data_IF_533997763840
#
_entry.id   IF_533997763840
#
_cell.length_a   1.000
_cell.length_b   1.000
_cell.length_c   1.000
_cell.angle_alpha   90.00
_cell.angle_beta   90.00
_cell.angle_gamma   90.00
#
_symmetry.space_group_name_H-M   'P 1'
#
loop_
_entity.id
_entity.type
_entity.pdbx_description
1 polymer ?
#
# COMPACT_ATOMS: atom_id res chain seq x y z
N UNK A 1 38.82 -20.63 -43.95
CA UNK A 1 39.91 -19.32 -43.01
C UNK A 1 38.73 -18.34 -42.18
N UNK A 2 38.02 -18.91 -40.54
CA UNK A 2 38.33 -18.23 -39.64
C UNK A 2 38.80 -17.31 -39.09
N UNK A 3 38.20 -16.44 -38.80
CA UNK A 3 38.79 -15.91 -37.76
C UNK A 3 37.62 -15.18 -36.54
N UNK A 4 38.27 -15.55 -35.38
CA UNK A 4 37.88 -15.16 -33.75
C UNK A 4 36.69 -14.69 -33.07
N UNK A 5 36.80 -15.08 -32.23
CA UNK A 5 36.14 -15.50 -31.12
C UNK A 5 35.96 -13.91 -30.27
N UNK A 6 35.16 -13.09 -29.67
CA UNK A 6 35.13 -12.13 -28.85
C UNK A 6 34.14 -12.87 -27.74
N UNK A 7 35.09 -13.04 -26.39
CA UNK A 7 34.31 -13.42 -25.20
C UNK A 7 34.07 -11.74 -24.83
N UNK A 8 32.56 -11.41 -24.55
CA UNK A 8 32.32 -10.53 -23.75
C UNK A 8 32.10 -11.12 -22.25
N UNK A 9 33.15 -10.53 -21.06
CA UNK A 9 32.66 -10.94 -20.07
C UNK A 9 31.84 -9.87 -19.48
N UNK A 10 30.25 -10.39 -19.18
CA UNK A 10 29.64 -9.70 -18.25
C UNK A 10 30.01 -9.81 -16.82
N UNK A 11 30.22 -8.52 -16.39
CA UNK A 11 30.39 -8.00 -15.08
C UNK A 11 28.95 -7.45 -14.49
N UNK A 12 28.50 -8.97 -13.67
CA UNK A 12 27.60 -8.74 -12.62
C UNK A 12 27.07 -8.01 -11.69
N UNK A 13 27.63 -6.44 -11.25
CA UNK A 13 27.26 -5.93 -10.09
C UNK A 13 26.19 -5.16 -10.16
N UNK A 14 25.06 -5.87 -9.68
CA UNK A 14 23.86 -5.39 -9.11
C UNK A 14 23.76 -5.09 -7.92
N UNK A 15 24.02 -4.35 -7.11
CA UNK A 15 23.61 -3.68 -5.72
C UNK A 15 22.04 -3.12 -5.34
N UNK A 16 21.16 -4.01 -5.44
CA UNK A 16 20.02 -3.24 -5.37
C UNK A 16 19.95 -2.61 -3.95
N UNK A 17 20.02 -1.38 -3.17
CA UNK A 17 19.70 -0.93 -2.10
C UNK A 17 18.39 -1.26 -1.71
N UNK A 18 17.74 -2.10 -1.17
CA UNK A 18 16.20 -1.45 -0.90
C UNK A 18 16.45 -0.82 1.02
N UNK A 19 15.96 0.48 0.70
CA UNK A 19 16.04 1.52 1.74
C UNK A 19 14.63 1.60 2.04
N UNK A 20 14.37 0.67 3.06
CA UNK A 20 12.98 0.82 4.06
C UNK A 20 13.02 1.76 4.85
N UNK A 21 12.29 3.02 4.95
CA UNK A 21 11.83 4.43 5.35
C UNK A 21 11.40 3.73 6.39
N UNK A 22 12.02 3.43 7.64
CA UNK A 22 10.73 3.83 9.03
C UNK A 22 10.94 5.35 9.55
N UNK A 23 9.21 5.49 8.97
CA UNK A 23 9.02 6.90 9.33
C UNK A 23 8.91 7.06 10.89
N UNK A 24 9.79 7.73 11.62
CA UNK A 24 9.87 8.04 12.75
C UNK A 24 8.92 9.35 13.10
N UNK A 25 7.74 9.54 13.41
CA UNK A 25 7.10 10.47 13.76
C UNK A 25 7.98 11.67 15.20
N UNK A 26 8.30 12.78 14.81
CA UNK A 26 9.50 13.43 15.68
C UNK A 26 8.29 14.89 15.83
N UNK A 27 7.59 14.83 17.25
CA UNK A 27 6.75 15.74 17.79
C UNK A 27 8.37 16.76 18.29
N UNK A 28 8.17 17.82 17.64
CA UNK A 28 8.79 18.79 18.32
C UNK A 28 8.18 19.82 19.13
N UNK A 29 8.30 19.67 20.41
CA UNK A 29 7.46 20.84 21.73
C UNK A 29 7.97 22.44 21.47
N UNK A 30 7.98 23.41 20.76
CA UNK A 30 8.16 24.38 21.01
C UNK A 30 7.71 25.30 22.69
N UNK A 31 8.54 25.89 23.82
CA UNK A 31 8.42 26.21 24.65
C UNK A 31 7.22 26.70 25.42
N UNK A 32 6.22 26.10 26.04
CA UNK A 32 5.16 26.62 26.91
C UNK A 32 5.70 27.26 27.76
N UNK A 33 5.41 28.26 28.44
CA UNK A 33 5.69 29.02 30.33
C UNK A 33 5.04 27.85 31.13
N UNK A 34 5.15 28.02 32.15
CA UNK A 34 5.03 26.98 33.29
C UNK A 34 3.59 27.07 33.83
N UNK A 35 3.76 25.54 33.96
CA UNK A 35 2.32 24.71 34.68
C UNK A 35 2.70 23.60 35.22
N UNK A 36 3.31 23.78 36.06
CA UNK A 36 3.21 22.09 36.93
C UNK A 36 2.14 21.35 36.49
N UNK A 37 2.41 20.17 36.07
CA UNK A 37 1.52 19.29 35.34
C UNK A 37 0.98 18.10 36.77
N UNK A 38 0.04 18.26 37.36
CA UNK A 38 0.03 17.43 38.33
C UNK A 38 -0.24 15.74 37.65
N UNK A 39 0.34 14.59 38.79
CA UNK A 39 0.40 13.42 37.63
C UNK A 39 -0.58 12.49 37.20
N UNK A 40 -1.34 12.90 36.08
CA UNK A 40 -2.63 11.98 35.59
C UNK A 40 -1.54 10.19 35.13
N UNK A 41 -2.00 9.89 36.29
CA UNK A 41 -2.09 8.14 36.10
C UNK A 41 -3.08 8.60 35.25
N UNK A 42 -2.91 8.43 33.96
CA UNK A 42 -3.70 7.62 32.93
C UNK A 42 -3.44 6.13 32.63
N UNK A 43 -3.89 5.01 32.89
CA UNK A 43 -3.71 4.32 32.25
C UNK A 43 -4.29 3.82 30.54
N UNK A 44 -2.98 3.97 29.45
CA UNK A 44 -3.29 4.24 27.94
C UNK A 44 -4.04 3.16 27.94
N UNK A 45 -5.31 3.48 27.05
CA UNK A 45 -6.60 2.62 27.15
C UNK A 45 -5.88 1.71 26.33
N UNK A 46 -6.37 0.12 26.06
CA UNK A 46 -6.31 -0.90 25.47
C UNK A 46 -6.19 -0.68 24.23
N UNK A 47 -5.36 -0.82 23.36
CA UNK A 47 -5.18 -0.23 21.92
C UNK A 47 -6.62 -0.92 21.14
N UNK A 48 -7.55 -0.39 20.12
CA UNK A 48 -9.00 -0.53 20.05
C UNK A 48 -8.08 -1.88 18.47
N UNK A 49 -8.87 -3.01 19.10
CA UNK A 49 -8.44 -4.56 18.34
C UNK A 49 -9.62 -4.34 17.19
N UNK A 50 -10.54 -3.70 16.99
CA UNK A 50 -11.89 -4.53 17.03
C UNK A 50 -11.79 -3.82 15.19
N UNK A 51 -12.38 -4.82 14.45
CA UNK A 51 -12.61 -4.62 12.71
C UNK A 51 -13.34 -2.96 12.76
N UNK A 52 -12.96 -1.94 12.04
CA UNK A 52 -13.68 -0.86 11.98
C UNK A 52 -14.50 -1.43 10.13
N UNK A 53 -15.94 -1.75 11.16
CA UNK A 53 -16.55 -1.61 10.26
C UNK A 53 -17.30 -0.56 9.18
N UNK A 54 -17.43 -0.22 7.59
CA UNK A 54 -18.41 0.62 6.86
C UNK A 54 -19.32 -0.07 5.87
N UNK A 55 -20.66 0.49 6.16
CA UNK A 55 -21.75 0.21 5.05
C UNK A 55 -21.46 1.37 4.10
N UNK A 56 -20.98 0.78 2.93
CA UNK A 56 -21.04 1.89 1.81
C UNK A 56 -22.48 1.72 0.78
N UNK A 57 -23.11 0.81 0.40
CA UNK A 57 -24.46 0.39 -0.02
C UNK A 57 -24.85 -0.43 0.70
N UNK A 58 -26.73 -0.97 0.38
CA UNK A 58 -26.65 -2.21 0.95
C UNK A 58 -26.33 -3.81 0.15
N UNK A 59 -26.15 -4.29 1.31
CA UNK A 59 -25.08 -5.43 0.99
C UNK A 59 -24.09 -5.23 1.05
N UNK A 60 -23.41 -3.66 0.90
CA UNK A 60 -21.57 -4.04 0.85
C UNK A 60 -20.98 -3.48 2.02
N UNK A 61 -19.85 -3.83 2.16
CA UNK A 61 -19.35 -3.38 3.34
C UNK A 61 -17.48 -3.49 2.99
N UNK A 62 -17.23 -1.90 3.97
CA UNK A 62 -15.51 -2.19 3.96
C UNK A 62 -15.23 -2.26 5.35
N UNK A 63 -14.25 -3.65 5.67
CA UNK A 63 -13.54 -3.77 6.79
C UNK A 63 -12.27 -3.51 6.75
N UNK A 64 -11.71 -2.61 7.98
CA UNK A 64 -10.22 -2.17 7.92
C UNK A 64 -9.87 -2.67 9.33
N UNK A 65 -8.94 -3.13 9.44
CA UNK A 65 -7.76 -3.74 10.81
C UNK A 65 -7.80 -2.04 11.31
N UNK A 66 -7.75 -1.48 11.90
CA UNK A 66 -7.00 -0.67 13.02
C UNK A 66 -5.37 -0.93 12.72
N UNK A 67 -4.45 0.29 12.88
CA UNK A 67 -2.96 0.10 13.05
C UNK A 67 -3.00 -0.85 13.70
N UNK A 68 -2.99 -0.46 15.33
CA UNK A 68 -2.96 -1.42 16.65
C UNK A 68 -2.52 -3.50 16.40
N UNK A 69 -3.83 -3.44 15.21
CA UNK A 69 -4.27 -4.57 14.81
C UNK A 69 -2.80 -5.44 13.32
N UNK A 70 -2.91 -4.34 12.65
CA UNK A 70 -2.06 -4.55 11.53
C UNK A 70 -0.74 -3.83 11.75
N UNK A 71 -0.04 -4.48 12.03
CA UNK A 71 1.65 -3.69 12.66
C UNK A 71 1.90 -2.76 11.11
N UNK A 72 1.25 -2.89 10.37
CA UNK A 72 2.65 -2.23 9.01
C UNK A 72 1.14 -2.40 7.64
N UNK A 73 -0.11 -2.41 7.64
CA UNK A 73 -0.71 -2.23 6.84
C UNK A 73 -2.44 -2.37 7.12
N UNK A 74 -3.00 -1.30 7.09
CA UNK A 74 -4.47 -1.16 7.49
C UNK A 74 -5.26 -1.86 5.98
N UNK A 75 -5.13 -2.72 5.09
CA UNK A 75 -5.58 -2.97 3.95
C UNK A 75 -7.19 -3.41 5.01
N UNK A 76 -8.30 -2.73 3.79
CA UNK A 76 -9.46 -2.70 3.18
C UNK A 76 -9.90 -4.04 2.29
N UNK A 77 -10.51 -4.92 3.39
CA UNK A 77 -11.20 -6.15 2.50
C UNK A 77 -12.59 -5.42 2.59
N UNK A 78 -13.41 -6.00 0.89
CA UNK A 78 -14.76 -5.52 0.88
C UNK A 78 -15.48 -6.30 0.55
N UNK A 79 -16.62 -6.32 1.16
CA UNK A 79 -17.21 -7.74 1.55
C UNK A 79 -18.74 -6.95 0.91
N UNK A 80 -19.08 -8.27 -0.44
CA UNK A 80 -20.28 -7.79 -1.78
C UNK A 80 -21.10 -8.99 -1.07
N UNK A 81 -22.38 -8.73 -0.17
CA UNK A 81 -23.37 -10.04 -0.53
C UNK A 81 -24.35 -9.58 -1.82
N UNK A 82 -24.53 -10.91 -2.47
CA UNK A 82 -25.35 -10.94 -3.36
C UNK A 82 -26.58 -11.50 -3.17
N UNK A 83 -26.80 -11.89 -3.67
CA UNK A 83 -28.65 -12.82 -3.99
C UNK A 83 -28.56 -13.99 -3.48
N UNK A 84 -27.15 -14.86 -3.85
CA UNK A 84 -27.27 -16.30 -3.56
C UNK A 84 -25.76 -16.42 -2.55
N UNK A 85 -24.55 -15.96 -2.92
CA UNK A 85 -23.39 -15.62 -2.17
C UNK A 85 -22.87 -14.73 -1.66
N UNK A 86 -21.45 -14.54 -1.48
CA UNK A 86 -20.95 -13.26 -0.77
C UNK A 86 -19.56 -13.34 -2.18
N UNK A 87 -19.16 -12.02 -2.45
CA UNK A 87 -17.66 -11.66 -3.30
C UNK A 87 -16.80 -11.00 -2.07
N UNK A 88 -15.66 -10.93 -1.91
CA UNK A 88 -14.77 -10.27 -0.97
C UNK A 88 -13.56 -9.81 -1.99
N UNK A 89 -13.05 -8.66 -1.57
CA UNK A 89 -12.13 -8.39 -2.60
C UNK A 89 -10.97 -7.94 -1.24
N UNK A 90 -9.77 -8.47 -1.81
CA UNK A 90 -8.80 -8.66 -0.82
C UNK A 90 -8.96 -9.79 0.44
N UNK A 91 -7.77 -10.21 0.84
CA UNK A 91 -8.11 -10.85 2.30
C UNK A 91 -7.26 -10.84 3.49
N UNK A 92 -6.77 -9.54 3.66
CA UNK A 92 -6.02 -8.98 4.92
C UNK A 92 -4.69 -9.45 4.71
N UNK A 93 -3.91 -8.97 5.49
CA UNK A 93 -2.20 -9.16 5.73
C UNK A 93 -2.31 -10.25 6.50
N UNK A 94 -2.82 -10.36 7.77
CA UNK A 94 -2.88 -11.51 8.92
C UNK A 94 -4.25 -12.91 8.59
N UNK A 95 -3.83 -13.79 9.21
CA UNK A 95 -4.79 -14.86 8.93
C UNK A 95 -5.43 -14.35 10.32
N UNK A 96 -5.41 -14.09 11.45
CA UNK A 96 -6.26 -13.75 12.24
C UNK A 96 -7.19 -12.35 11.70
N UNK A 97 -6.82 -11.61 11.66
CA UNK A 97 -7.57 -10.53 10.10
C UNK A 97 -8.41 -10.59 9.47
N UNK A 98 -7.96 -12.04 8.85
CA UNK A 98 -8.82 -12.29 7.77
C UNK A 98 -10.36 -13.51 8.77
N UNK A 99 -10.18 -14.12 9.16
CA UNK A 99 -11.08 -14.43 10.08
C UNK A 99 -12.00 -13.72 10.74
N UNK A 100 -11.03 -12.62 11.23
CA UNK A 100 -12.42 -11.54 12.27
C UNK A 100 -13.19 -10.85 10.72
N UNK A 101 -12.64 -10.88 9.54
CA UNK A 101 -13.37 -10.70 8.63
C UNK A 101 -14.57 -11.75 8.27
N UNK A 102 -14.32 -13.11 8.05
CA UNK A 102 -14.79 -14.11 8.19
C UNK A 102 -16.14 -14.37 8.79
N UNK A 103 -15.79 -14.28 10.07
CA UNK A 103 -16.59 -13.67 11.04
C UNK A 103 -17.58 -12.64 11.39
N UNK A 104 -17.52 -11.73 10.69
CA UNK A 104 -18.22 -10.37 10.22
C UNK A 104 -19.23 -11.04 9.51
N UNK A 105 -18.54 -11.69 8.48
CA UNK A 105 -19.53 -12.05 7.35
C UNK A 105 -20.47 -13.29 7.34
N UNK A 106 -20.20 -14.02 8.82
CA UNK A 106 -21.10 -15.06 9.48
C UNK A 106 -22.03 -14.66 10.10
N UNK A 107 -22.21 -13.08 10.64
CA UNK A 107 -22.67 -12.15 11.31
C UNK A 107 -23.82 -11.48 10.67
N UNK A 108 -23.58 -11.38 9.15
CA UNK A 108 -24.38 -10.58 8.11
C UNK A 108 -25.26 -11.67 7.34
N UNK A 109 -24.72 -12.16 7.26
CA UNK A 109 -25.65 -13.37 5.95
C UNK A 109 -25.19 -14.66 6.41
N UNK A 110 -26.49 -15.59 6.26
CA UNK A 110 -25.62 -17.30 6.04
C UNK A 110 -24.96 -17.78 4.89
N UNK A 111 -24.66 -16.96 3.81
CA UNK A 111 -24.93 -16.97 2.63
C UNK A 111 -22.88 -17.20 2.17
N UNK A 112 -22.46 -18.31 1.38
CA UNK A 112 -21.45 -18.74 1.41
C UNK A 112 -20.36 -17.74 0.79
N UNK A 113 -19.40 -17.46 1.05
CA UNK A 113 -18.10 -16.89 -0.20
C UNK A 113 -17.58 -17.71 -1.19
N UNK A 114 -18.33 -17.27 -2.39
CA UNK A 114 -18.02 -18.19 -3.57
C UNK A 114 -16.61 -17.73 -3.67
N UNK A 115 -16.49 -16.01 -4.59
CA UNK A 115 -15.99 -15.54 -4.73
C UNK A 115 -14.87 -14.54 -3.89
N UNK A 116 -12.93 -14.92 -4.37
CA UNK A 116 -12.40 -13.92 -3.56
C UNK A 116 -11.38 -13.08 -4.66
N UNK A 117 -11.47 -12.01 -4.39
CA UNK A 117 -10.68 -11.35 -5.73
C UNK A 117 -9.72 -10.64 -5.04
N UNK A 118 -8.02 -11.21 -5.59
CA UNK A 118 -6.85 -10.61 -4.63
C UNK A 118 -6.64 -9.27 -6.19
N UNK A 119 -6.56 -7.86 -4.91
CA UNK A 119 -6.13 -6.52 -6.22
C UNK A 119 -4.93 -6.76 -6.58
N UNK A 120 -4.06 -7.19 -6.24
CA UNK A 120 -2.59 -7.30 -6.39
C UNK A 120 -1.73 -8.34 -5.60
N UNK A 121 -0.03 -8.25 -5.66
CA UNK A 121 0.49 -9.44 -5.39
C UNK A 121 1.30 -9.23 -3.85
N UNK A 122 1.12 -7.98 -3.72
CA UNK A 122 1.37 -7.31 -2.18
C UNK A 122 0.93 -8.60 -1.05
N UNK A 123 1.51 -8.90 -0.13
CA UNK A 123 0.76 -9.84 0.74
C UNK A 123 -0.16 -9.58 1.97
N UNK A 124 -0.22 -8.19 1.99
CA UNK A 124 -1.23 -7.81 2.61
C UNK A 124 -2.57 -7.15 2.23
N UNK A 125 -2.59 -7.57 1.05
CA UNK A 125 -3.91 -8.47 0.31
C UNK A 125 -4.07 -9.72 -0.32
N UNK A 126 -3.49 -10.93 0.11
CA UNK A 126 -3.56 -12.03 -0.06
C UNK A 126 -3.23 -13.19 0.99
N UNK A 127 -2.41 -12.53 1.62
CA UNK A 127 -2.58 -13.67 3.17
C UNK A 127 -3.13 -14.11 3.99
N UNK A 128 -4.21 -13.57 3.72
CA UNK A 128 -5.06 -14.39 4.28
C UNK A 128 -6.20 -15.34 3.39
N UNK A 129 -6.09 -15.87 2.65
CA UNK A 129 -6.53 -16.36 1.51
C UNK A 129 -6.95 -17.94 1.68
N UNK A 130 -5.50 -18.63 2.45
CA UNK A 130 -6.05 -19.73 3.67
C UNK A 130 -6.91 -19.93 4.35
N UNK A 131 -7.59 -19.08 5.01
CA UNK A 131 -8.81 -19.09 5.92
C UNK A 131 -9.92 -18.73 5.06
N UNK A 132 -9.82 -18.02 3.75
CA UNK A 132 -11.18 -18.01 2.96
C UNK A 132 -11.21 -19.78 2.52
N UNK A 133 -10.56 -20.49 2.15
CA UNK A 133 -10.28 -21.89 1.91
C UNK A 133 -10.91 -22.65 2.88
N UNK A 134 -10.40 -22.77 3.58
CA UNK A 134 -10.51 -23.37 5.25
C UNK A 134 -12.58 -23.34 5.82
N UNK A 135 -12.09 -21.89 5.29
CA UNK A 135 -13.73 -21.33 5.86
C UNK A 135 -14.97 -22.20 4.81
N UNK A 136 -14.32 -21.97 3.72
CA UNK A 136 -15.55 -21.68 2.48
C UNK A 136 -14.76 -22.57 1.60
N UNK A 137 -15.24 -24.02 1.86
CA UNK A 137 -14.20 -24.91 0.39
C UNK A 137 -14.96 -24.58 -0.38
N UNK A 138 -14.07 -24.77 -1.68
CA UNK A 138 -14.73 -24.72 -2.82
C UNK A 138 -15.22 -23.00 -3.72
N UNK A 139 -14.39 -22.21 -2.61
CA UNK A 139 -13.75 -20.07 -2.60
C UNK A 139 -13.64 -20.86 -4.31
N UNK A 140 -13.62 -19.73 -4.94
CA UNK A 140 -12.36 -19.65 -6.15
C UNK A 140 -12.34 -17.85 -6.20
N UNK A 141 -10.88 -17.88 -6.32
CA UNK A 141 -9.77 -16.81 -6.48
C UNK A 141 -9.84 -16.29 -7.28
N UNK A 142 -9.87 -15.34 -7.63
CA UNK A 142 -9.29 -14.56 -9.15
C UNK A 142 -8.16 -13.46 -8.71
N UNK A 143 -7.79 -13.48 -9.44
CA UNK A 143 -6.96 -11.78 -10.08
C UNK A 143 -6.30 -12.34 -11.38
N UNK A 144 -5.51 -11.27 -11.28
CA UNK A 144 -4.75 -10.97 -12.94
C UNK A 144 -3.91 -12.19 -13.24
N UNK A 145 -3.65 -12.50 -14.65
CA UNK A 145 -2.25 -13.37 -14.50
C UNK A 145 -1.19 -13.19 -14.32
N UNK A 146 -1.13 -11.40 -14.09
CA UNK A 146 0.67 -10.66 -13.75
C UNK A 146 0.47 -11.12 -12.34
N UNK A 147 -0.72 -10.47 -11.48
CA UNK A 147 -0.57 -10.58 -9.99
C UNK A 147 -0.54 -12.18 -9.66
N UNK A 148 -1.06 -13.00 -10.02
CA UNK A 148 -0.70 -14.37 -9.67
C UNK A 148 0.67 -14.97 -10.43
N UNK A 149 1.48 -14.92 -11.18
CA UNK A 149 2.60 -15.15 -11.63
C UNK A 149 3.33 -14.41 -10.86
N UNK A 150 3.52 -13.31 -10.23
CA UNK A 150 4.17 -12.49 -9.08
C UNK A 150 4.01 -12.95 -7.68
N UNK A 151 2.78 -13.11 -7.41
CA UNK A 151 2.44 -14.19 -6.17
C UNK A 151 3.01 -15.19 -6.22
N UNK A 152 3.31 -16.30 -6.96
CA UNK A 152 4.07 -17.06 -6.96
C UNK A 152 5.93 -16.84 -7.06
N UNK A 153 6.62 -16.19 -8.21
CA UNK A 153 7.65 -15.78 -7.95
C UNK A 153 8.20 -14.76 -6.67
N UNK A 154 7.71 -14.43 -6.46
CA UNK A 154 8.21 -13.08 -4.89
C UNK A 154 7.73 -14.10 -3.74
N UNK A 155 6.22 -14.60 -3.68
CA UNK A 155 5.75 -15.18 -2.84
C UNK A 155 6.30 -14.58 -1.84
N UNK A 156 5.61 -15.47 -0.38
CA UNK A 156 5.60 -15.25 1.00
C UNK A 156 7.01 -15.05 1.61
N UNK A 157 8.06 -15.88 0.93
CA UNK A 157 9.96 -16.19 1.54
C UNK A 157 10.49 -14.57 1.54
N UNK A 158 9.96 -13.69 0.19
CA UNK A 158 10.42 -12.62 -0.16
C UNK A 158 10.28 -11.76 1.03
N UNK A 159 8.69 -11.36 1.64
CA UNK A 159 8.40 -10.58 1.96
C UNK A 159 8.79 -11.18 3.71
N UNK A 160 8.94 -12.26 4.62
CA UNK A 160 9.11 -12.79 5.48
C UNK A 160 10.63 -12.71 5.67
N UNK A 161 11.63 -12.66 4.56
CA UNK A 161 13.27 -12.85 4.43
C UNK A 161 13.45 -10.81 4.58
N UNK A 162 12.58 -10.17 3.81
CA UNK A 162 12.62 -8.63 4.43
C UNK A 162 11.87 -8.22 5.96
N UNK A 163 11.02 -8.90 6.43
CA UNK A 163 10.74 -8.70 7.94
C UNK A 163 11.80 -9.16 8.99
N UNK A 164 12.62 -10.34 8.22
CA UNK A 164 13.69 -11.00 9.46
C UNK A 164 14.77 -9.93 9.14
N UNK A 165 15.11 -9.31 7.85
CA UNK A 165 16.10 -8.59 7.52
C UNK A 165 15.60 -7.10 8.45
N UNK A 166 14.51 -6.86 8.65
CA UNK A 166 14.64 -5.73 9.83
C UNK A 166 14.28 -6.01 11.04
N UNK A 167 14.25 -7.19 11.41
CA UNK A 167 14.74 -7.65 12.94
C UNK A 167 16.23 -7.48 13.16
N UNK A 168 17.21 -7.95 12.19
CA UNK A 168 18.50 -7.77 12.10
C UNK A 168 18.73 -6.23 12.61
N UNK A 169 18.24 -5.27 11.74
CA UNK A 169 18.81 -4.11 11.53
C UNK A 169 18.32 -3.75 12.87
N UNK A 170 17.02 -3.63 13.37
CA UNK A 170 16.64 -2.92 14.37
C UNK A 170 17.28 -3.37 15.89
N UNK A 171 17.81 -5.10 15.61
CA UNK A 171 19.09 -5.07 16.96
C UNK A 171 20.21 -4.29 16.90
N UNK A 172 20.73 -4.14 16.10
CA UNK A 172 22.07 -3.61 15.43
C UNK A 172 21.62 -2.52 15.62
N UNK A 173 20.75 -1.32 15.51
CA UNK A 173 20.55 0.03 15.86
C UNK A 173 20.30 0.07 16.70
N UNK A 174 19.47 -0.66 17.91
CA UNK A 174 19.24 -0.80 19.37
C UNK A 174 20.77 -1.27 20.16
N UNK A 175 21.25 -1.97 19.81
CA UNK A 175 23.11 -2.29 20.11
C UNK A 175 24.19 -1.16 20.20
N UNK A 176 23.90 -0.35 18.56
CA UNK A 176 24.65 1.03 18.69
C UNK A 176 23.66 2.22 19.85
N UNK A 177 22.61 1.94 19.85
CA UNK A 177 21.94 3.28 20.81
C UNK A 177 22.58 2.72 22.29
N UNK A 178 22.36 1.73 22.74
CA UNK A 178 22.75 1.41 24.08
C UNK A 178 24.16 1.30 24.39
N UNK A 179 25.39 0.95 23.24
CA UNK A 179 26.82 1.85 23.71
C UNK A 179 26.76 2.78 23.21
N UNK A 180 26.46 3.65 22.41
CA UNK A 180 26.55 5.35 22.48
C UNK A 180 26.03 6.15 23.37
N UNK A 181 24.77 5.55 24.20
CA UNK A 181 23.61 6.19 24.94
C UNK A 181 22.75 7.37 23.93
N UNK A 182 22.87 7.11 22.58
CA UNK A 182 22.40 7.82 21.88
C UNK A 182 21.30 7.04 20.41
N UNK A 183 20.29 7.49 20.30
CA UNK A 183 19.60 6.86 19.19
C UNK A 183 20.00 7.48 18.07
N UNK A 184 19.34 6.94 16.52
CA UNK A 184 19.81 7.29 15.07
C UNK A 184 19.77 8.64 14.99
N UNK A 185 18.60 9.25 15.64
CA UNK A 185 18.98 10.80 15.51
C UNK A 185 19.53 11.77 16.05
N UNK A 186 19.82 10.62 17.12
CA UNK A 186 21.47 12.02 18.26
C UNK A 186 21.11 12.04 19.72
N UNK A 187 19.38 11.92 19.34
CA UNK A 187 18.90 11.99 20.87
C UNK A 187 18.87 10.85 22.18
N UNK A 188 19.00 11.35 23.07
CA UNK A 188 19.58 10.46 24.36
C UNK A 188 18.15 8.74 23.96
N UNK A 189 19.29 7.96 24.59
CA UNK A 189 18.45 6.62 24.55
C UNK A 189 17.85 6.96 25.39
N UNK A 190 16.43 7.33 26.24
CA UNK A 190 16.09 6.92 27.79
C UNK A 190 15.32 5.62 27.64
N UNK A 191 14.69 5.05 29.22
CA UNK A 191 14.80 3.84 28.97
C UNK A 191 13.07 3.40 28.91
N UNK A 192 12.54 4.21 28.20
CA UNK A 192 10.85 4.63 28.03
C UNK A 192 11.33 4.08 26.30
N UNK A 193 12.62 5.03 25.53
CA UNK A 193 12.69 4.46 24.06
C UNK A 193 13.18 3.12 24.00
N UNK A 194 14.00 2.28 24.67
CA UNK A 194 14.76 1.51 24.97
C UNK A 194 13.73 0.50 25.16
N UNK A 195 13.15 0.52 26.09
CA UNK A 195 11.89 -0.60 26.27
C UNK A 195 10.74 -0.37 24.75
N UNK A 196 10.21 0.40 24.22
CA UNK A 196 9.71 0.38 22.78
C UNK A 196 10.60 0.13 21.65
N UNK A 197 11.77 -0.24 21.52
CA UNK A 197 12.65 -0.33 20.14
C UNK A 197 12.69 -2.07 20.83
N UNK A 198 13.05 -2.19 22.09
CA UNK A 198 12.94 -3.98 22.40
C UNK A 198 11.41 -4.47 21.72
N UNK A 199 10.32 -3.63 22.45
CA UNK A 199 9.02 -4.19 21.92
C UNK A 199 8.65 -4.07 20.23
N UNK A 200 8.78 -3.16 19.68
CA UNK A 200 9.03 -3.20 17.77
C UNK A 200 9.91 -4.53 17.38
N UNK A 201 10.53 -4.63 18.25
CA UNK A 201 11.74 -5.74 17.57
C UNK A 201 10.98 -7.13 18.04
N UNK A 202 10.33 -7.35 18.91
CA UNK A 202 9.93 -8.41 19.12
C UNK A 202 8.43 -8.79 18.43
N UNK A 203 7.29 -7.56 18.33
CA UNK A 203 6.96 -7.95 17.64
C UNK A 203 6.82 -8.14 15.86
N UNK A 204 7.48 -7.50 15.18
CA UNK A 204 8.44 -7.55 13.98
C UNK A 204 8.58 -8.96 13.73
N UNK A 205 9.76 -9.69 14.96
CA UNK A 205 9.98 -10.78 14.94
C UNK A 205 8.47 -12.05 14.85
N UNK A 206 8.18 -11.63 15.33
CA UNK A 206 6.71 -12.65 15.56
C UNK A 206 5.74 -12.10 14.92
N UNK A 207 5.51 -11.18 13.85
CA UNK A 207 4.87 -11.25 12.79
C UNK A 207 6.07 -11.56 11.22
N UNK A 208 7.34 -11.94 11.61
CA UNK A 208 8.23 -11.94 10.40
C UNK A 208 7.60 -14.09 10.52
N UNK A 209 7.52 -14.34 11.83
CA UNK A 209 7.26 -15.92 11.83
C UNK A 209 5.83 -16.39 11.59
N UNK A 210 5.17 -15.73 12.09
CA UNK A 210 3.40 -15.42 11.49
C UNK A 210 4.02 -15.70 9.62
N UNK A 211 4.15 -14.73 9.36
CA UNK A 211 3.91 -14.65 7.77
C UNK A 211 4.64 -15.96 7.20
N UNK A 212 5.57 -16.44 7.68
CA UNK A 212 6.44 -17.80 7.71
C UNK A 212 5.75 -19.00 7.36
N UNK A 213 5.10 -19.35 8.29
CA UNK A 213 3.88 -19.85 8.88
C UNK A 213 2.98 -20.25 7.43
N UNK A 214 2.31 -19.00 6.85
CA UNK A 214 1.36 -18.69 5.96
C UNK A 214 1.29 -19.56 5.02
N UNK A 215 0.33 -20.55 4.64
CA UNK A 215 0.08 -21.42 3.81
C UNK A 215 -0.18 -20.98 2.36
N UNK A 216 0.50 -21.04 1.53
CA UNK A 216 0.05 -19.89 0.41
C UNK A 216 -1.03 -20.94 -0.90
N UNK A 217 -1.66 -19.90 -0.73
CA UNK A 217 -3.14 -20.11 -2.16
C UNK A 217 -3.12 -18.90 -2.69
N UNK A 218 -3.12 -19.59 -3.92
CA UNK A 218 -3.23 -18.58 -5.08
C UNK A 218 -4.38 -18.28 -5.68
N UNK A 219 -4.31 -17.60 -6.53
CA UNK A 219 -5.63 -17.77 -7.47
C UNK A 219 -5.96 -18.94 -8.44
N UNK A 220 -7.20 -18.91 -8.49
CA UNK A 220 -7.48 -20.08 -9.47
C UNK A 220 -8.00 -19.90 -10.72
N UNK A 221 -8.75 -18.40 -10.85
CA UNK A 221 -9.13 -18.04 -12.12
C UNK A 221 -8.07 -17.02 -12.26
N UNK A 222 -7.65 -16.80 -13.42
CA UNK A 222 -6.57 -15.81 -13.66
C UNK A 222 -7.13 -15.09 -15.42
N UNK A 223 -7.41 -13.65 -15.22
CA UNK A 223 -7.54 -12.79 -16.57
C UNK A 223 -6.38 -11.92 -16.74
N UNK A 224 -6.80 -11.22 -17.99
CA UNK A 224 -5.82 -10.30 -18.51
C UNK A 224 -6.31 -9.06 -18.59
N UNK A 225 -7.07 -8.03 -19.03
CA UNK A 225 -7.45 -6.62 -19.18
C UNK A 225 -8.94 -6.80 -18.67
N UNK A 226 -9.39 -7.63 -18.45
CA UNK A 226 -10.93 -7.57 -17.62
C UNK A 226 -11.53 -8.76 -17.92
N UNK A 227 -12.64 -8.36 -16.52
CA UNK A 227 -13.54 -9.68 -16.54
C UNK A 227 -14.60 -9.08 -15.71
N UNK A 228 -15.67 -9.79 -16.62
CA UNK A 228 -17.36 -9.57 -16.05
C UNK A 228 -18.09 -10.22 -15.41
N UNK A 229 -18.18 -10.59 -13.72
CA UNK A 229 -18.51 -11.38 -12.92
C UNK A 229 -20.02 -10.93 -12.87
N UNK A 230 -21.10 -12.18 -12.76
CA UNK A 230 -22.74 -11.88 -12.22
C UNK A 230 -22.92 -13.01 -11.52
N UNK A 231 -23.21 -12.42 -10.47
CA UNK A 231 -24.05 -13.00 -9.09
C UNK A 231 -24.99 -12.46 -8.79
N UNK A 232 -26.58 -12.98 -9.18
CA UNK A 232 -27.76 -12.69 -9.92
C UNK A 232 -27.82 -11.39 -10.61
N UNK A 233 -28.49 -10.55 -10.59
CA UNK A 233 -28.74 -9.41 -11.67
C UNK A 233 -27.19 -8.31 -11.02
N UNK A 234 -26.08 -8.86 -10.44
CA UNK A 234 -25.51 -7.34 -9.78
C UNK A 234 -23.88 -8.07 -10.79
N UNK A 235 -23.97 -7.15 -11.72
CA UNK A 235 -22.65 -6.63 -12.43
C UNK A 235 -21.59 -6.38 -11.40
N UNK A 236 -20.68 -7.16 -11.01
CA UNK A 236 -18.92 -7.21 -11.37
C UNK A 236 -17.90 -6.67 -12.10
N UNK A 237 -17.71 -6.13 -12.56
CA UNK A 237 -16.35 -5.03 -13.55
C UNK A 237 -15.16 -5.54 -12.51
N UNK A 238 -14.09 -6.19 -13.11
CA UNK A 238 -12.98 -6.63 -12.86
C UNK A 238 -12.09 -5.99 -13.95
N UNK A 239 -11.48 -4.70 -13.86
CA UNK A 239 -10.57 -4.22 -14.63
C UNK A 239 -8.84 -4.10 -14.13
N UNK A 240 -8.09 -4.57 -15.05
CA UNK A 240 -6.86 -4.66 -14.87
C UNK A 240 -6.22 -3.31 -15.15
N UNK A 241 -5.11 -3.11 -14.07
CA UNK A 241 -4.54 -1.30 -14.15
C UNK A 241 -3.25 -1.84 -14.02
N UNK A 242 -2.17 -0.90 -14.24
CA UNK A 242 -1.14 -0.37 -13.18
C UNK A 242 -1.59 0.53 -12.10
N UNK A 243 -0.96 0.31 -10.77
CA UNK A 243 -0.88 1.02 -9.62
C UNK A 243 0.58 1.04 -8.99
N UNK A 244 0.47 0.79 -7.38
CA UNK A 244 1.56 0.10 -7.15
C UNK A 244 2.31 -0.81 -7.50
N UNK A 245 1.35 -1.87 -8.18
CA UNK A 245 1.95 -2.68 -8.94
C UNK A 245 1.62 -2.92 -10.35
N UNK A 246 1.63 -3.40 -11.10
CA UNK A 246 2.00 -3.57 -12.62
C UNK A 246 0.64 -4.99 -12.51
N UNK A 247 -0.73 -5.19 -13.29
CA UNK A 247 -1.37 -6.18 -13.50
C UNK A 247 -2.02 -6.07 -12.17
N UNK A 248 -2.65 -4.81 -11.56
CA UNK A 248 -3.71 -4.51 -10.30
C UNK A 248 -4.57 -4.61 -10.64
N UNK A 249 -5.96 -5.26 -10.08
CA UNK A 249 -6.87 -5.11 -10.37
C UNK A 249 -8.16 -4.23 -9.34
N UNK A 250 -8.70 -3.86 -10.16
CA UNK A 250 -9.81 -3.08 -9.78
C UNK A 250 -10.97 -3.49 -9.76
N UNK A 251 -11.63 -3.41 -8.93
CA UNK A 251 -13.17 -3.70 -9.37
C UNK A 251 -14.44 -2.45 -8.89
N UNK A 252 -15.16 -2.65 -10.25
CA UNK A 252 -16.59 -1.19 -10.26
C UNK A 252 -17.54 -1.92 -9.81
N UNK A 253 -18.47 -1.24 -9.70
CA UNK A 253 -19.90 -1.96 -9.27
C UNK A 253 -20.73 -0.88 -10.02
N UNK A 254 -21.38 -0.52 -11.44
CA UNK A 254 -21.93 0.33 -11.84
C UNK A 254 -23.12 0.43 -11.68
N UNK A 255 -24.04 -0.45 -10.79
CA UNK A 255 -25.53 0.20 -10.43
C UNK A 255 -24.87 0.91 -8.69
N UNK A 256 -24.19 0.56 -7.98
CA UNK A 256 -23.79 0.78 -6.84
C UNK A 256 -22.96 2.62 -7.27
N UNK A 257 -22.26 2.80 -7.93
CA UNK A 257 -21.53 3.63 -8.38
C UNK A 257 -20.46 3.90 -7.53
N UNK A 258 -19.65 2.38 -7.53
CA UNK A 258 -18.58 2.23 -6.22
C UNK A 258 -17.25 1.43 -7.08
N UNK A 259 -16.47 2.15 -6.88
CA UNK A 259 -15.21 2.03 -7.48
C UNK A 259 -13.96 1.44 -5.53
N UNK A 260 -13.35 -0.29 -6.28
CA UNK A 260 -12.56 -0.48 -4.99
C UNK A 260 -11.75 -0.20 -5.58
N UNK A 261 -10.59 0.38 -5.56
CA UNK A 261 -9.05 0.78 -6.12
C UNK A 261 -7.96 -0.33 -5.64
N UNK A 262 -7.72 -1.02 -4.80
CA UNK A 262 -6.71 -2.00 -4.01
C UNK A 262 -5.44 -1.02 -3.90
N UNK A 263 -4.45 -1.03 -4.26
CA UNK A 263 -3.37 0.01 -3.89
C UNK A 263 -2.95 0.65 -5.23
N UNK A 264 -4.13 0.91 -6.66
CA UNK A 264 -4.37 1.79 -7.27
C UNK A 264 -4.46 3.37 -6.44
N UNK A 265 -4.89 3.34 -5.28
CA UNK A 265 -5.31 4.15 -4.65
C UNK A 265 -5.08 4.06 -3.12
N UNK A 266 -4.16 4.47 -2.83
CA UNK A 266 -4.08 4.24 -1.02
C UNK A 266 -3.81 5.85 0.31
N UNK A 267 -4.43 5.77 0.73
CA UNK A 267 -4.76 6.93 1.85
C UNK A 267 -3.78 6.59 3.01
N UNK A 268 -3.17 7.53 3.71
CA UNK A 268 -3.50 7.61 5.11
C UNK A 268 -4.45 7.22 5.86
N UNK A 269 -4.15 6.61 7.13
CA UNK A 269 -5.70 6.23 7.92
C UNK A 269 -6.41 7.14 8.39
N UNK A 270 -6.00 8.45 8.50
CA UNK A 270 -6.63 10.02 9.06
C UNK A 270 -7.64 9.98 7.28
N UNK A 271 -7.48 9.78 6.13
CA UNK A 271 -7.98 9.94 5.05
C UNK A 271 -7.79 11.24 4.25
N UNK A 272 -6.31 11.90 5.21
CA UNK A 272 -5.86 13.16 4.44
C UNK A 272 -4.35 13.12 4.52
N UNK A 273 -3.58 13.77 3.86
CA UNK A 273 -2.26 14.12 3.61
C UNK A 273 -1.96 13.14 2.12
N UNK A 274 -0.80 13.41 1.70
CA UNK A 274 -0.29 12.77 0.49
C UNK A 274 -0.31 11.01 0.20
N UNK A 275 -0.70 10.16 -0.94
CA UNK A 275 -0.41 9.56 -0.41
C UNK A 275 0.70 8.52 0.38
N UNK A 276 0.76 7.37 0.72
CA UNK A 276 1.70 7.20 1.81
C UNK A 276 3.14 6.34 1.40
N UNK A 277 2.79 6.11 -0.11
CA UNK A 277 3.57 5.49 -0.73
C UNK A 277 3.94 5.55 -1.92
N UNK A 278 4.87 5.58 -3.00
CA UNK A 278 5.24 5.71 -4.34
C UNK A 278 6.30 4.77 -5.15
N UNK A 279 6.97 3.74 -3.78
CA UNK A 279 8.20 3.41 -4.34
C UNK A 279 8.15 2.30 -4.75
N UNK A 280 7.52 1.50 -4.65
CA UNK A 280 7.21 0.15 -5.59
C UNK A 280 6.45 0.17 -6.84
N UNK A 281 6.47 1.10 -7.40
CA UNK A 281 5.86 1.57 -9.00
C UNK A 281 6.76 1.35 -9.61
N UNK A 282 6.41 0.46 -10.37
CA UNK A 282 7.46 0.25 -11.84
C UNK A 282 7.45 1.24 -13.08
N UNK A 283 6.16 2.33 -13.17
CA UNK A 283 5.96 2.74 -14.49
C UNK A 283 4.75 3.75 -13.75
N UNK A 284 5.21 4.82 -13.01
CA UNK A 284 4.19 5.86 -13.17
C UNK A 284 3.48 6.63 -14.05
N UNK A 285 4.05 6.69 -15.26
CA UNK A 285 2.92 6.78 -16.55
C UNK A 285 1.65 5.86 -16.92
N UNK A 286 2.54 4.64 -16.51
CA UNK A 286 1.08 3.94 -16.86
C UNK A 286 0.11 3.90 -15.79
N UNK A 287 0.60 4.53 -14.28
CA UNK A 287 -0.18 4.64 -13.13
C UNK A 287 -1.53 5.58 -13.18
N UNK A 288 -0.70 6.97 -14.21
CA UNK A 288 -1.38 7.88 -14.40
C UNK A 288 -2.36 7.51 -15.35
N UNK A 289 -2.06 7.02 -16.47
CA UNK A 289 -2.96 6.21 -17.48
C UNK A 289 -4.33 5.92 -17.04
N UNK A 290 -3.39 4.46 -15.90
CA UNK A 290 -5.06 3.87 -15.32
C UNK A 290 -5.74 4.69 -14.18
N UNK A 291 -5.35 6.06 -13.65
CA UNK A 291 -5.92 6.62 -12.60
C UNK A 291 -7.34 7.41 -13.96
N UNK A 292 -6.64 8.43 -14.80
CA UNK A 292 -7.41 8.96 -15.34
C UNK A 292 -8.30 8.25 -16.16
N UNK A 293 -7.96 6.72 -16.44
CA UNK A 293 -8.98 5.96 -16.99
C UNK A 293 -10.33 5.26 -16.03
N UNK A 294 -9.98 5.77 -14.97
CA UNK A 294 -11.09 5.20 -13.68
C UNK A 294 -11.92 6.63 -13.28
N UNK A 295 -10.97 7.62 -13.69
CA UNK A 295 -11.96 8.98 -13.33
C UNK A 295 -13.38 9.18 -13.88
N UNK A 296 -13.11 8.62 -15.75
CA UNK A 296 -14.06 8.70 -16.22
C UNK A 296 -15.34 7.07 -15.80
N UNK A 297 -15.13 6.49 -15.08
CA UNK A 297 -16.07 5.87 -14.72
C UNK A 297 -16.90 6.75 -13.72
N UNK A 298 -18.18 6.17 -14.15
CA UNK A 298 -19.55 6.69 -13.41
C UNK A 298 -19.46 6.51 -11.56
N UNK A 299 -18.94 6.63 -11.21
CA UNK A 299 -18.66 6.68 -9.25
C UNK A 299 -18.88 7.52 -8.53
N UNK A 300 -19.21 7.63 -7.62
CA UNK A 300 -19.34 8.41 -6.19
C UNK A 300 -18.99 7.93 -4.69
N UNK A 301 -18.65 6.86 -4.97
CA UNK A 301 -17.79 5.92 -3.87
C UNK A 301 -16.86 5.59 -3.99
N UNK A 302 -15.25 5.51 -3.63
CA UNK A 302 -13.87 5.05 -3.66
C UNK A 302 -13.47 4.83 -2.68
N UNK A 303 -13.43 3.18 -2.50
CA UNK A 303 -12.70 2.67 -1.59
C UNK A 303 -11.19 1.81 -2.12
N UNK A 304 -10.36 3.01 -1.11
CA UNK A 304 -8.52 2.50 -1.78
C UNK A 304 -8.30 1.44 -1.26
N UNK A 305 -6.84 1.13 -1.32
CA UNK A 305 -6.38 -0.73 -0.57
C UNK A 305 -6.41 -0.15 0.27
N UNK A 306 -5.92 0.99 1.09
CA UNK A 306 -5.85 1.31 2.70
C UNK A 306 -5.97 2.78 2.79
N UNK A 307 -7.05 2.73 4.57
CA UNK A 307 -6.99 3.83 4.72
C UNK A 307 -9.03 4.54 4.41
N UNK A 308 -9.65 5.22 4.89
CA UNK A 308 -10.91 5.67 4.90
C UNK A 308 -11.91 5.40 3.38
N UNK A 309 -13.08 5.39 3.50
CA UNK A 309 -13.94 5.20 2.26
C UNK A 309 -14.02 7.15 1.89
N UNK A 310 -14.24 7.03 0.81
CA UNK A 310 -14.43 8.71 -0.19
C UNK A 310 -15.68 8.13 -1.03
N UNK A 311 -16.87 9.29 -0.41
CA UNK A 311 -18.02 9.80 -0.99
C UNK A 311 -18.02 10.80 -2.43
N UNK A 312 -16.83 10.43 -2.53
CA UNK A 312 -16.44 11.38 -4.16
C UNK A 312 -14.79 10.50 -4.57
N UNK A 313 -14.68 11.42 -5.99
CA UNK A 313 -13.40 11.31 -6.27
C UNK A 313 -12.61 12.35 -6.32
N UNK A 314 -12.32 13.00 -5.72
CA UNK A 314 -11.89 14.27 -5.72
C UNK A 314 -10.29 13.70 -5.38
N UNK A 315 -9.61 12.54 -4.14
CA UNK A 315 -8.64 12.36 -3.86
C UNK A 315 -8.01 11.30 -5.10
N UNK A 316 -9.28 10.67 -5.86
CA UNK A 316 -8.39 10.26 -7.49
C UNK A 316 -8.10 11.12 -7.90
N UNK A 317 -8.44 12.12 -8.67
CA UNK A 317 -8.16 13.46 -9.13
C UNK A 317 -7.42 13.85 -8.49
N UNK A 318 -7.03 14.53 -7.60
CA UNK A 318 -5.98 15.20 -7.22
C UNK A 318 -4.58 14.09 -7.10
N UNK A 319 -4.42 12.97 -6.98
CA UNK A 319 -3.45 11.95 -7.06
C UNK A 319 -3.01 11.87 -8.54
N UNK A 320 -3.73 11.87 -9.66
CA UNK A 320 -3.68 11.71 -10.77
C UNK A 320 -3.18 13.34 -11.45
N UNK A 321 -3.12 14.36 -10.37
CA UNK A 321 -2.92 15.69 -11.07
C UNK A 321 -1.61 15.79 -10.17
N UNK A 322 -1.55 15.44 -9.28
CA UNK A 322 0.10 15.35 -8.96
C UNK A 322 0.89 14.64 -9.76
N UNK A 323 0.69 13.10 -10.29
CA UNK A 323 1.69 12.66 -11.09
C UNK A 323 1.41 13.19 -12.44
N UNK A 324 0.45 13.74 -13.50
CA UNK A 324 1.05 14.94 -14.22
C UNK A 324 1.75 15.69 -14.23
N UNK A 325 1.43 16.28 -12.72
CA UNK A 325 1.87 17.68 -12.66
C UNK A 325 4.03 17.24 -12.29
N UNK A 326 3.96 16.67 -11.96
CA UNK A 326 5.16 15.82 -11.64
C UNK A 326 6.11 15.52 -13.15
N UNK A 327 5.48 14.82 -13.86
CA UNK A 327 5.47 14.08 -15.58
C UNK A 327 5.76 15.23 -16.13
N UNK A 328 5.06 16.19 -15.92
CA UNK A 328 5.39 17.23 -17.30
C UNK A 328 5.97 18.12 -16.89
N UNK A 329 6.65 18.50 -15.69
CA UNK A 329 7.50 19.42 -15.23
C UNK A 329 8.65 18.79 -15.42
N UNK A 330 9.12 16.90 -14.70
CA UNK A 330 10.23 16.63 -15.75
C UNK A 330 10.70 16.54 -16.76
N UNK A 331 9.84 15.99 -17.77
CA UNK A 331 10.12 15.87 -19.26
C UNK A 331 10.38 17.55 -19.41
N UNK A 332 9.74 18.62 -19.42
CA UNK A 332 10.22 20.18 -19.49
C UNK A 332 11.47 20.11 -19.28
N UNK A 333 12.02 19.55 -17.77
CA UNK A 333 13.31 19.95 -17.31
C UNK A 333 14.87 19.11 -18.33
N UNK A 334 14.22 17.92 -18.93
CA UNK A 334 14.47 17.26 -19.29
C UNK A 334 14.80 17.19 -21.05
N UNK A 335 13.80 18.67 -21.49
CA UNK A 335 13.83 19.20 -22.54
C UNK A 335 15.23 20.16 -22.39
N UNK A 336 14.76 21.03 -21.77
CA UNK A 336 15.92 21.96 -21.28
C UNK A 336 16.92 21.40 -20.89
N UNK A 337 17.61 20.44 -21.38
CA UNK A 337 19.23 19.58 -20.88
C UNK A 337 19.26 19.89 -19.48
N UNK A 338 18.42 19.95 -18.31
CA UNK A 338 18.71 19.47 -16.96
C UNK A 338 18.67 18.22 -16.95
N UNK A 339 19.66 17.45 -16.82
CA UNK A 339 19.73 15.63 -16.87
C UNK A 339 20.19 15.00 -14.97
N UNK A 340 20.89 15.95 -14.36
CA UNK A 340 21.58 15.58 -12.78
C UNK A 340 19.96 15.74 -12.10
N UNK A 341 19.75 14.47 -11.69
CA UNK A 341 18.32 13.98 -11.34
C UNK A 341 18.32 15.28 -9.74
N UNK A 342 19.05 15.68 -9.12
CA UNK A 342 18.97 16.64 -7.92
C UNK A 342 18.56 18.05 -8.65
N UNK A 343 19.16 18.12 -10.06
CA UNK A 343 18.39 19.24 -10.38
C UNK A 343 17.39 19.59 -11.45
N UNK A 344 16.54 18.24 -11.52
CA UNK A 344 15.62 18.03 -11.94
C UNK A 344 14.31 17.90 -10.54
N UNK A 345 14.87 17.36 -9.72
CA UNK A 345 14.11 17.59 -8.47
C UNK A 345 13.82 19.29 -7.56
N UNK A 346 15.41 19.94 -8.38
CA UNK A 346 14.72 21.45 -7.58
C UNK A 346 13.77 22.48 -8.71
N UNK A 347 13.85 21.69 -9.95
CA UNK A 347 12.96 22.28 -11.24
C UNK A 347 11.86 21.99 -10.84
N UNK A 348 10.73 20.92 -10.09
CA UNK A 348 9.38 20.60 -9.81
C UNK A 348 9.43 21.24 -8.87
N UNK A 349 8.09 21.84 -8.86
CA UNK A 349 7.15 22.21 -8.02
C UNK A 349 5.55 22.16 -8.00
N UNK A 350 5.22 21.49 -6.87
CA UNK A 350 4.20 21.11 -6.64
C UNK A 350 3.42 21.26 -5.10
N UNK A 351 3.55 22.36 -4.69
CA UNK A 351 3.40 22.87 -3.26
C UNK A 351 1.96 23.15 -3.52
N UNK A 352 1.39 23.78 -4.58
CA UNK A 352 -0.15 23.94 -4.62
C UNK A 352 -1.01 23.32 -4.63
N UNK A 353 -0.74 21.66 -4.77
CA UNK A 353 -1.23 20.62 -5.03
C UNK A 353 -0.96 19.84 -3.46
N UNK A 354 -0.11 19.98 -2.55
CA UNK A 354 0.55 19.60 -1.99
C UNK A 354 -0.46 20.33 -0.68
N UNK A 355 -1.07 21.39 -0.76
CA UNK A 355 -1.54 22.18 0.34
C UNK A 355 -2.93 21.68 0.51
N UNK A 356 -3.72 20.79 -1.18
CA UNK A 356 -4.56 20.20 -1.18
C UNK A 356 -5.05 19.26 -0.23
N UNK A 357 -4.01 18.48 -0.19
CA UNK A 357 -3.70 17.35 0.52
C UNK A 357 -4.15 17.50 2.03
N UNK A 358 -3.48 18.44 2.84
CA UNK A 358 -4.23 18.73 4.21
C UNK A 358 -4.87 20.21 3.84
N UNK A 359 -6.20 20.71 3.76
CA UNK A 359 -7.40 21.44 3.48
C UNK A 359 -7.02 22.30 5.02
N UNK A 360 -6.40 23.94 4.63
CA UNK A 360 -6.65 24.90 5.78
C UNK A 360 -5.04 24.82 6.12
N UNK A 361 -4.08 23.36 5.52
CA UNK A 361 -2.59 23.73 5.38
C UNK A 361 -2.20 25.56 4.99
N UNK A 362 -1.22 26.01 5.59
CA UNK A 362 -0.28 26.88 4.88
C UNK A 362 0.96 26.52 4.48
N UNK A 363 1.57 25.54 4.98
CA UNK A 363 2.49 24.86 4.79
C UNK A 363 2.67 23.58 4.30
N UNK A 364 3.09 22.99 3.58
CA UNK A 364 3.20 21.67 2.70
C UNK A 364 3.89 20.82 4.19
N UNK A 365 3.11 19.88 3.88
CA UNK A 365 3.78 18.34 4.71
C UNK A 365 4.51 18.02 4.39
N UNK A 366 5.99 18.05 5.52
CA UNK A 366 7.15 17.23 5.06
C UNK A 366 6.77 15.94 4.16
N UNK A 367 6.06 15.06 4.51
CA UNK A 367 5.63 13.81 3.92
C UNK A 367 5.85 14.43 2.65
N UNK A 368 5.02 14.61 2.32
CA UNK A 368 4.31 15.30 0.72
C UNK A 368 6.09 15.32 -0.11
N UNK A 369 6.66 16.25 0.29
CA UNK A 369 8.19 16.53 -0.17
C UNK A 369 8.92 15.28 -0.28
N UNK A 370 9.13 14.28 0.68
CA UNK A 370 9.45 13.05 0.41
C UNK A 370 8.59 11.97 -1.09
N UNK A 371 7.60 12.06 -0.86
CA UNK A 371 6.79 11.36 -1.68
C UNK A 371 7.04 12.19 -2.94
N UNK A 372 7.08 13.37 -3.53
CA UNK A 372 7.37 14.37 -4.35
C UNK A 372 8.76 13.72 -4.76
N UNK A 373 9.99 13.87 -4.40
CA UNK A 373 11.37 13.57 -4.36
C UNK A 373 11.42 11.52 -4.51
N UNK A 374 10.53 11.22 -4.49
CA UNK A 374 10.56 9.99 -5.10
C UNK A 374 9.91 9.70 -6.58
N UNK A 375 8.43 10.35 -6.74
CA UNK A 375 8.23 10.36 -7.84
C UNK A 375 8.58 10.89 -8.94
N UNK A 376 9.38 12.21 -8.60
CA UNK A 376 10.13 13.02 -9.47
C UNK A 376 11.50 11.69 -10.03
N UNK A 377 12.10 10.71 -9.08
CA UNK A 377 12.92 10.05 -9.20
C UNK A 377 12.65 8.70 -10.06
N UNK A 378 11.01 8.37 -10.17
CA UNK A 378 10.80 7.32 -11.18
C UNK A 378 10.58 7.75 -12.52
N UNK A 379 9.62 8.94 -12.39
CA UNK A 379 9.83 9.21 -13.56
C UNK A 379 10.63 10.01 -14.70
N UNK A 380 12.06 10.51 -14.00
CA UNK A 380 13.15 10.70 -14.49
C UNK A 380 13.81 9.48 -15.09
N UNK A 381 13.71 8.35 -13.92
CA UNK A 381 14.46 7.22 -14.40
C UNK A 381 13.04 6.70 -15.91
N UNK A 382 12.53 6.59 -15.58
CA UNK A 382 11.45 6.18 -16.74
C UNK A 382 11.72 6.84 -18.17
N UNK A 383 12.44 8.02 -18.07
CA UNK A 383 11.82 9.15 -19.07
C UNK A 383 13.61 8.53 -19.59
N UNK A 384 14.67 8.32 -19.14
CA UNK A 384 16.14 7.88 -19.25
C UNK A 384 16.20 6.61 -20.13
N UNK A 385 15.28 5.89 -19.16
CA UNK A 385 14.86 4.39 -20.15
C UNK A 385 14.40 4.03 -21.41
N UNK A 386 13.28 5.18 -21.53
CA UNK A 386 12.68 5.07 -22.41
C UNK A 386 13.81 5.80 -23.87
N UNK A 387 14.43 6.90 -23.61
CA UNK A 387 15.16 7.43 -24.53
C UNK A 387 16.22 6.19 -24.93
N UNK A 388 17.11 5.65 -24.08
CA UNK A 388 17.72 4.55 -24.39
C UNK A 388 17.50 3.34 -25.31
N UNK A 389 16.12 3.01 -25.31
CA UNK A 389 15.22 1.89 -26.17
C UNK A 389 14.70 2.46 -27.48
N UNK A 390 15.31 3.60 -27.83
CA UNK A 390 14.99 4.13 -29.14
C UNK A 390 15.84 3.90 -29.91
#
# INVERSE_FOLDING_TARGET
MLPATVRAVASIRSLASLSALAVTVTMTAGPAAGSTPSPVSGAVPPADTTLIRETIADGIYVFRAPSALDLWTATNAVVIVNDQDVTVFDSNTRPKTARMVIDEIRKITPKPVRTLINSHWHQDHWSGNDEYVKAYPGVQIIATTETRDFMKRMGSKFFADGLNASVVRLRAALDTAVRTGKQRDGTPLTAEARRTQEKDIAETAAFAAEVAAIRRVYPTIAYRDSLTLWSGNREIRLISVTGDATGSTVLYLPAEKILVMGDALVTQEAGNGPPPWTTNSYAITAWLQSLRGLERLDANVVVPGQGPVFRDKKYLTLTGDLFESISTQVHSALERGIIPLGDVQAAVNVDSIGLQYTPGATIVDPRFRAVVTALVRKVHQESLDGVIRQ
#
